data_IF_023257733140
#
_entry.id   IF_023257733140
#
_cell.length_a   1.000
_cell.length_b   1.000
_cell.length_c   1.000
_cell.angle_alpha   90.00
_cell.angle_beta   90.00
_cell.angle_gamma   90.00
#
_symmetry.space_group_name_H-M   'P 1'
#
loop_
_entity.id
_entity.type
_entity.pdbx_description
1 polymer ?
#
# COMPACT_ATOMS: atom_id res chain seq x y z
N UNK A 1 12.21 -1.80 -2.15
CA UNK A 1 12.24 -0.86 -3.92
C UNK A 1 11.98 -2.43 -4.57
N UNK A 2 12.87 -3.39 -5.16
CA UNK A 2 12.91 -4.39 -5.73
C UNK A 2 11.24 -5.09 -5.90
N UNK A 3 10.63 -5.19 -4.38
CA UNK A 3 9.36 -5.56 -4.95
C UNK A 3 8.34 -4.72 -5.52
N UNK A 4 8.43 -3.15 -5.86
CA UNK A 4 7.98 -2.40 -6.54
C UNK A 4 8.28 -2.44 -7.66
N UNK A 5 9.77 -2.49 -8.15
CA UNK A 5 10.04 -2.78 -9.31
C UNK A 5 9.43 -4.21 -10.12
N UNK A 6 9.14 -5.12 -9.25
CA UNK A 6 8.82 -6.44 -9.73
C UNK A 6 7.51 -6.12 -10.06
N UNK A 7 6.57 -5.41 -9.61
CA UNK A 7 4.80 -5.32 -10.04
C UNK A 7 5.28 -4.77 -11.14
N UNK A 8 5.92 -3.68 -11.82
CA UNK A 8 5.80 -2.60 -12.77
C UNK A 8 6.80 -4.12 -14.37
N UNK A 9 7.24 -4.89 -13.82
CA UNK A 9 8.17 -5.73 -14.47
C UNK A 9 7.25 -6.80 -15.18
N UNK A 10 5.97 -7.15 -13.92
CA UNK A 10 5.29 -7.87 -14.41
C UNK A 10 4.24 -7.34 -15.10
N UNK A 11 3.76 -6.34 -14.89
CA UNK A 11 2.80 -5.63 -15.61
C UNK A 11 2.81 -5.35 -17.04
N UNK A 12 4.15 -5.11 -17.37
CA UNK A 12 5.66 -4.93 -18.09
C UNK A 12 5.32 -6.45 -19.34
N UNK A 13 5.35 -7.37 -19.04
CA UNK A 13 5.12 -8.67 -19.57
C UNK A 13 3.97 -8.49 -20.03
N UNK A 14 3.04 -8.75 -19.42
CA UNK A 14 1.41 -8.83 -19.28
C UNK A 14 1.06 -7.76 -21.01
N UNK A 15 1.45 -6.65 -20.60
CA UNK A 15 0.75 -5.46 -21.65
C UNK A 15 1.91 -5.39 -22.46
N UNK A 16 3.18 -5.41 -22.88
CA UNK A 16 4.35 -4.73 -23.83
C UNK A 16 4.78 -6.09 -23.76
N UNK A 17 4.82 -7.53 -23.53
CA UNK A 17 5.30 -9.02 -23.84
C UNK A 17 6.82 -9.17 -23.30
N UNK A 18 7.69 -9.98 -23.75
CA UNK A 18 8.19 -11.14 -23.38
C UNK A 18 9.45 -10.40 -22.77
N UNK A 19 9.74 -9.34 -23.40
CA UNK A 19 11.01 -8.28 -23.37
C UNK A 19 11.36 -7.95 -22.07
N UNK A 20 10.49 -7.73 -20.78
CA UNK A 20 10.83 -7.64 -19.64
C UNK A 20 11.11 -9.00 -18.44
N UNK A 21 10.64 -10.22 -19.20
CA UNK A 21 10.66 -11.07 -18.84
C UNK A 21 11.91 -11.45 -17.91
N UNK A 22 13.20 -11.51 -18.28
CA UNK A 22 13.86 -11.79 -18.16
C UNK A 22 14.72 -11.29 -17.17
N UNK A 23 14.25 -9.52 -17.00
CA UNK A 23 14.96 -8.86 -15.57
C UNK A 23 13.47 -9.19 -14.24
N UNK A 24 12.17 -9.75 -15.13
CA UNK A 24 11.13 -9.96 -14.00
C UNK A 24 11.62 -10.94 -13.27
N UNK A 25 12.09 -12.36 -13.87
CA UNK A 25 12.41 -13.27 -13.54
C UNK A 25 13.91 -13.34 -12.39
N UNK A 26 14.97 -12.25 -12.73
CA UNK A 26 15.75 -12.18 -12.06
C UNK A 26 15.55 -11.07 -10.75
N UNK A 27 14.70 -10.30 -11.12
CA UNK A 27 13.72 -9.63 -9.42
C UNK A 27 13.43 -10.34 -8.75
N UNK A 28 12.51 -11.38 -9.15
CA UNK A 28 11.62 -12.41 -8.63
C UNK A 28 12.79 -13.11 -7.76
N UNK A 29 13.59 -13.55 -8.22
CA UNK A 29 14.63 -14.88 -7.52
C UNK A 29 15.53 -14.68 -6.71
N UNK A 30 15.35 -13.42 -6.69
CA UNK A 30 16.52 -12.29 -5.79
C UNK A 30 15.80 -12.45 -5.07
N UNK A 31 14.55 -11.67 -5.06
CA UNK A 31 13.57 -11.56 -3.33
C UNK A 31 13.57 -12.63 -2.68
N UNK A 32 12.87 -14.33 -3.73
CA UNK A 32 13.21 -15.42 -2.76
C UNK A 32 14.39 -15.90 -2.39
N UNK A 33 15.81 -15.62 -2.70
CA UNK A 33 16.82 -15.92 -2.64
C UNK A 33 17.45 -15.52 -1.09
N UNK A 34 16.53 -13.91 -0.96
CA UNK A 34 17.22 -13.30 0.46
C UNK A 34 15.59 -12.91 1.29
N UNK A 35 14.98 -13.82 0.98
CA UNK A 35 13.75 -14.27 2.11
C UNK A 35 14.32 -15.32 3.13
N UNK A 36 14.14 -14.60 4.59
CA UNK A 36 14.50 -15.65 5.89
C UNK A 36 13.67 -16.79 5.98
N UNK A 37 13.87 -17.35 6.35
CA UNK A 37 12.77 -19.04 6.57
C UNK A 37 11.82 -19.06 7.22
N UNK A 38 11.73 -18.05 8.32
CA UNK A 38 10.22 -17.55 8.61
C UNK A 38 9.54 -16.50 7.65
N UNK A 39 9.94 -15.97 6.53
CA UNK A 39 9.25 -15.37 5.69
C UNK A 39 9.85 -13.69 5.28
N UNK A 40 10.04 -13.53 6.47
CA UNK A 40 10.73 -12.05 6.23
C UNK A 40 11.86 -11.74 5.30
N UNK A 41 12.16 -10.54 5.19
CA UNK A 41 13.17 -9.54 4.92
C UNK A 41 13.83 -9.28 5.79
N UNK A 42 15.14 -9.16 6.13
CA UNK A 42 15.87 -8.70 7.04
C UNK A 42 17.45 -8.13 6.42
N UNK A 43 17.29 -9.16 5.16
CA UNK A 43 19.18 -9.14 4.63
C UNK A 43 19.65 -7.57 3.91
N UNK A 44 18.82 -6.70 3.58
CA UNK A 44 18.99 -5.53 2.73
C UNK A 44 18.21 -4.57 2.88
N UNK A 45 18.31 -4.04 4.07
CA UNK A 45 17.63 -2.79 4.33
C UNK A 45 17.95 -1.73 3.10
N UNK A 46 16.32 -0.52 3.09
CA UNK A 46 16.95 0.42 2.32
C UNK A 46 17.55 1.40 3.26
N UNK A 47 17.77 2.71 2.47
CA UNK A 47 18.84 3.37 2.74
C UNK A 47 17.94 4.63 3.70
N UNK A 48 16.67 4.32 3.28
CA UNK A 48 15.55 4.95 3.80
C UNK A 48 14.81 4.39 5.33
N UNK A 49 15.13 3.05 5.72
CA UNK A 49 14.62 2.26 6.67
C UNK A 49 15.59 1.61 7.48
N UNK A 50 15.34 2.08 8.71
CA UNK A 50 16.24 1.03 9.96
C UNK A 50 16.27 -0.41 9.84
N UNK A 51 17.34 -1.36 10.01
CA UNK A 51 17.39 -2.99 9.68
C UNK A 51 16.50 -3.48 10.51
N UNK A 52 15.64 -4.18 10.33
CA UNK A 52 15.25 -5.47 11.40
C UNK A 52 13.90 -5.72 10.41
N UNK A 53 13.02 -5.88 10.81
CA UNK A 53 11.60 -6.53 10.79
C UNK A 53 10.58 -5.29 10.23
N UNK A 54 10.23 -5.60 9.03
CA UNK A 54 8.90 -4.79 8.46
C UNK A 54 8.09 -5.41 7.73
N UNK A 55 6.61 -4.91 8.47
CA UNK A 55 5.45 -6.05 8.21
C UNK A 55 4.89 -5.26 6.64
N UNK A 56 5.22 -4.00 6.57
CA UNK A 56 4.68 -3.51 5.66
C UNK A 56 5.63 -3.69 3.82
N UNK A 57 6.40 -4.80 4.24
CA UNK A 57 6.72 -5.72 2.90
C UNK A 57 5.67 -7.28 2.61
N UNK A 58 4.99 -7.12 3.41
CA UNK A 58 3.91 -7.62 2.43
C UNK A 58 3.45 -7.18 0.56
N UNK A 59 3.78 -5.81 1.12
CA UNK A 59 4.00 -5.32 -0.09
C UNK A 59 4.78 -5.82 -1.33
N UNK A 60 6.06 -6.07 -0.87
CA UNK A 60 7.37 -7.16 -1.57
C UNK A 60 6.48 -8.46 -1.93
N UNK A 61 5.90 -9.18 -1.67
CA UNK A 61 5.21 -10.48 -1.56
C UNK A 61 3.72 -10.49 -2.64
N UNK A 62 3.42 -9.04 -2.41
CA UNK A 62 2.80 -8.77 -3.89
C UNK A 62 2.99 -8.71 -5.36
N UNK A 63 4.60 -7.94 -5.21
CA UNK A 63 5.35 -8.00 -6.60
C UNK A 63 5.57 -9.48 -7.07
N UNK A 64 5.46 -10.79 -6.26
CA UNK A 64 5.86 -12.06 -6.20
C UNK A 64 4.67 -12.67 -6.89
N UNK A 65 3.51 -12.24 -6.26
CA UNK A 65 2.12 -12.53 -6.32
C UNK A 65 1.95 -12.36 -8.20
N UNK A 66 1.85 -10.66 -8.70
CA UNK A 66 2.22 -10.55 -9.80
C UNK A 66 3.16 -11.16 -11.06
N UNK A 67 4.27 -11.53 -10.56
CA UNK A 67 5.17 -12.57 -11.46
C UNK A 67 4.68 -13.52 -11.20
N UNK A 68 4.21 -14.20 -10.55
CA UNK A 68 3.22 -15.73 -10.81
C UNK A 68 2.08 -15.50 -11.70
N UNK A 69 1.46 -14.64 -11.51
CA UNK A 69 0.32 -14.08 -12.46
C UNK A 69 0.64 -14.11 -14.18
N UNK A 70 1.80 -14.10 -14.57
CA UNK A 70 2.08 -13.91 -16.21
C UNK A 70 3.34 -14.87 -16.10
N UNK A 71 4.24 -15.58 -15.50
CA UNK A 71 4.98 -16.54 -14.94
C UNK A 71 5.29 -17.20 -14.14
N UNK A 72 3.71 -18.37 -14.08
CA UNK A 72 3.43 -19.51 -12.82
C UNK A 72 4.90 -20.15 -12.21
N UNK A 73 5.26 -19.92 -11.08
CA UNK A 73 6.26 -20.80 -10.42
C UNK A 73 5.61 -20.21 -8.56
N UNK A 74 5.86 -22.08 -8.76
CA UNK A 74 5.51 -22.28 -7.26
C UNK A 74 6.00 -21.54 -6.08
N UNK A 75 7.68 -21.75 -6.36
CA UNK A 75 8.25 -20.88 -5.53
C UNK A 75 8.07 -19.37 -5.18
N UNK A 76 7.97 -18.56 -6.24
CA UNK A 76 6.89 -17.58 -6.50
C UNK A 76 5.95 -16.87 -5.09
N UNK A 77 5.14 -18.20 -5.31
CA UNK A 77 3.87 -18.25 -4.71
C UNK A 77 4.41 -18.24 -3.25
N UNK A 78 5.29 -19.30 -3.08
CA UNK A 78 5.29 -20.00 -1.75
C UNK A 78 6.22 -18.33 -0.59
N UNK A 79 6.84 -18.03 -1.59
CA UNK A 79 7.79 -16.89 -1.02
C UNK A 79 6.38 -15.80 -0.50
N UNK A 80 5.68 -15.44 -1.25
CA UNK A 80 4.56 -14.27 -1.02
C UNK A 80 3.95 -14.47 0.17
N UNK A 81 3.08 -16.02 -0.06
CA UNK A 81 2.34 -16.67 1.21
C UNK A 81 2.77 -16.45 2.63
N UNK A 82 4.50 -17.15 2.58
CA UNK A 82 5.31 -17.06 3.68
C UNK A 82 5.49 -15.69 4.62
N UNK A 83 5.56 -14.89 3.83
CA UNK A 83 5.91 -13.63 3.93
C UNK A 83 4.17 -12.99 4.79
N UNK A 84 2.73 -12.93 3.74
CA UNK A 84 1.59 -12.57 4.33
C UNK A 84 1.36 -13.22 5.79
N UNK A 85 1.65 -14.87 6.16
CA UNK A 85 1.37 -15.44 6.88
C UNK A 85 2.54 -14.77 8.19
N UNK A 86 3.72 -14.63 7.70
CA UNK A 86 4.56 -14.03 8.78
C UNK A 86 4.01 -12.88 9.24
N UNK A 87 3.72 -11.73 7.92
CA UNK A 87 3.19 -10.67 8.93
C UNK A 87 2.07 -10.71 9.85
N UNK A 88 0.94 -11.65 9.48
CA UNK A 88 0.39 -11.67 10.42
C UNK A 88 0.63 -12.24 12.07
N UNK A 89 1.58 -12.46 12.36
CA UNK A 89 1.72 -13.43 13.37
C UNK A 89 2.27 -11.63 13.63
N UNK A 90 2.58 -10.86 13.59
CA UNK A 90 2.51 -9.71 14.12
C UNK A 90 1.48 -8.41 14.13
N UNK A 91 0.06 -9.33 13.79
CA UNK A 91 -1.18 -8.29 13.97
C UNK A 91 -1.89 -8.74 14.97
N UNK A 92 -2.10 -7.40 15.50
CA UNK A 92 -2.84 -7.36 17.02
C UNK A 92 -4.25 -7.29 16.62
N UNK A 93 -5.05 -7.82 17.44
CA UNK A 93 -6.59 -8.38 17.75
C UNK A 93 -7.57 -6.99 16.64
N UNK A 94 -6.53 -5.65 17.40
CA UNK A 94 -7.25 -4.42 16.90
C UNK A 94 -6.82 -3.97 15.65
N UNK A 95 -6.07 -5.00 14.68
CA UNK A 95 -5.74 -4.56 13.13
C UNK A 95 -4.72 -4.22 13.14
N UNK A 96 -3.96 -3.80 14.28
CA UNK A 96 -2.61 -3.00 13.84
C UNK A 96 -1.27 -3.92 13.71
N UNK A 97 -0.64 -3.73 12.63
CA UNK A 97 0.36 -4.50 12.65
C UNK A 97 1.88 -3.60 13.20
N UNK A 98 2.74 -4.43 14.25
CA UNK A 98 3.64 -4.43 14.84
C UNK A 98 5.05 -4.18 14.07
N UNK A 99 5.76 -3.47 13.94
CA UNK A 99 7.08 -3.42 13.20
C UNK A 99 6.44 -2.36 11.32
N UNK A 100 5.50 -1.84 11.33
CA UNK A 100 5.05 -1.40 10.43
C UNK A 100 5.65 0.06 9.95
N UNK A 101 7.13 0.33 9.97
CA UNK A 101 7.62 1.74 9.59
C UNK A 101 8.93 1.75 9.03
N UNK A 102 9.16 2.45 8.63
CA UNK A 102 10.22 3.09 8.11
C UNK A 102 11.63 3.24 9.30
N UNK A 103 11.15 3.86 10.10
CA UNK A 103 12.12 4.50 11.61
C UNK A 103 11.50 4.33 12.59
N UNK A 104 10.29 4.64 12.67
CA UNK A 104 9.45 4.59 14.42
C UNK A 104 8.72 3.77 14.28
N UNK A 105 8.36 2.41 14.73
CA UNK A 105 7.41 1.59 15.01
C UNK A 105 6.20 2.14 16.02
N UNK A 106 6.21 2.92 16.52
CA UNK A 106 5.34 3.45 17.99
C UNK A 106 4.55 4.12 17.19
N UNK A 107 4.65 5.06 15.87
CA UNK A 107 4.19 5.93 15.47
C UNK A 107 4.29 5.89 13.89
N UNK A 108 3.78 4.62 12.87
CA UNK A 108 4.28 4.38 11.74
C UNK A 108 3.57 5.27 10.55
N UNK A 109 4.59 5.53 9.45
CA UNK A 109 3.56 6.58 8.27
C UNK A 109 2.11 5.65 8.10
N UNK A 110 1.17 6.41 7.77
CA UNK A 110 -0.11 5.75 6.86
C UNK A 110 0.48 5.64 5.59
N UNK A 111 1.47 5.78 4.76
CA UNK A 111 2.24 5.27 3.79
C UNK A 111 2.51 3.83 4.16
N UNK A 112 2.97 3.85 5.00
CA UNK A 112 3.76 2.37 5.44
C UNK A 112 2.11 1.58 5.90
N UNK A 113 1.50 1.39 6.59
CA UNK A 113 0.30 0.84 6.97
C UNK A 113 -0.47 0.36 5.72
N UNK A 114 -0.60 1.67 4.43
CA UNK A 114 -1.30 1.11 3.44
C UNK A 114 -0.77 0.53 2.45
N UNK A 115 0.59 0.42 3.10
CA UNK A 115 1.47 -0.95 2.10
C UNK A 115 1.19 -2.06 2.51
N UNK A 116 1.54 -2.47 4.16
CA UNK A 116 0.76 -3.25 4.67
C UNK A 116 -0.49 -4.29 4.36
N UNK A 117 -1.46 -3.59 4.57
CA UNK A 117 -2.85 -3.45 4.07
C UNK A 117 -3.18 -3.68 2.56
N UNK A 118 -2.17 -3.06 1.56
CA UNK A 118 -2.77 -3.68 0.51
C UNK A 118 -1.98 -5.12 0.18
N UNK A 119 -0.88 -5.26 0.84
CA UNK A 119 -0.31 -6.76 0.49
C UNK A 119 -1.34 -8.03 1.03
N UNK A 120 -1.74 -7.57 2.00
CA UNK A 120 -2.51 -8.78 2.87
C UNK A 120 -4.00 -8.75 1.55
N UNK A 121 -4.55 -7.81 0.97
CA UNK A 121 -5.37 -7.70 0.30
C UNK A 121 -5.06 -8.86 -0.88
N UNK A 122 -4.00 -8.21 -1.73
CA UNK A 122 -3.32 -9.12 -2.42
C UNK A 122 -3.19 -10.06 -2.63
N UNK A 123 -2.81 -10.96 -1.05
CA UNK A 123 -2.79 -12.28 -0.86
C UNK A 123 -4.03 -13.23 -0.98
N UNK A 124 -4.71 -12.16 -0.32
CA UNK A 124 -6.37 -12.75 -0.32
C UNK A 124 -6.77 -12.87 -1.94
N UNK A 125 -6.30 -11.94 -2.62
CA UNK A 125 -6.84 -11.86 -4.49
C UNK A 125 -6.24 -12.93 -5.23
N UNK A 126 -5.31 -13.27 -4.85
CA UNK A 126 -4.05 -14.23 -5.44
C UNK A 126 -4.93 -15.95 -4.93
N UNK A 127 -4.79 -15.95 -3.32
CA UNK A 127 -5.02 -17.32 -3.02
C UNK A 127 -6.56 -18.13 -2.44
N UNK A 128 -7.34 -16.65 -1.78
CA UNK A 128 -8.49 -16.69 -1.10
C UNK A 128 -8.62 -17.49 0.07
N UNK A 129 -7.54 -17.08 0.75
CA UNK A 129 -7.26 -17.73 2.26
C UNK A 129 -8.44 -16.49 2.89
N UNK A 130 -9.44 -16.69 3.77
CA UNK A 130 -10.56 -15.90 4.53
C UNK A 130 -9.73 -15.65 5.75
N UNK A 131 -8.19 -15.91 6.43
CA UNK A 131 -7.81 -15.43 7.48
C UNK A 131 -6.92 -13.61 6.60
N UNK A 132 -6.45 -14.02 5.58
CA UNK A 132 -6.15 -12.36 5.05
C UNK A 132 -7.10 -11.95 4.58
N UNK A 133 -8.18 -11.98 4.41
CA UNK A 133 -9.31 -11.12 4.21
C UNK A 133 -9.82 -10.52 5.49
N UNK A 134 -10.40 -11.27 6.73
CA UNK A 134 -10.54 -11.13 7.94
C UNK A 134 -9.06 -10.13 8.56
N UNK A 135 -8.67 -10.58 8.08
CA UNK A 135 -6.93 -9.34 8.56
C UNK A 135 -6.65 -8.44 7.75
N UNK A 136 -6.77 -7.76 6.83
CA UNK A 136 -6.99 -6.99 6.02
C UNK A 136 -8.60 -5.96 6.31
N UNK A 137 -9.70 -6.75 6.63
CA UNK A 137 -10.82 -5.81 7.02
C UNK A 137 -10.57 -5.14 8.65
N UNK A 138 -9.73 -6.19 9.58
CA UNK A 138 -9.41 -5.53 11.21
C UNK A 138 -8.92 -4.06 10.54
N UNK A 139 -7.48 -4.20 9.64
CA UNK A 139 -6.81 -3.00 9.80
C UNK A 139 -7.49 -1.75 8.91
N UNK A 140 -8.25 -2.26 7.84
CA UNK A 140 -9.28 -1.10 7.62
C UNK A 140 -10.12 -0.83 8.12
N UNK A 141 -10.16 -1.39 8.99
CA UNK A 141 -11.50 -0.32 10.05
C UNK A 141 -10.64 0.24 10.94
N UNK A 142 -9.86 -0.24 11.53
CA UNK A 142 -8.65 0.51 11.96
C UNK A 142 -8.81 2.23 12.07
N UNK A 143 -8.16 1.58 10.39
CA UNK A 143 -7.95 2.88 9.52
C UNK A 143 -8.63 3.73 9.15
N UNK A 144 -10.16 3.41 9.31
CA UNK A 144 -11.33 4.16 9.19
C UNK A 144 -12.02 4.98 10.31
N UNK A 145 -11.24 4.19 11.24
CA UNK A 145 -11.86 4.92 12.65
C UNK A 145 -10.62 6.23 12.88
N UNK A 146 -9.82 5.97 12.28
CA UNK A 146 -9.02 7.80 12.28
C UNK A 146 -9.33 8.87 11.03
N UNK A 147 -9.70 7.90 10.19
CA UNK A 147 -10.57 9.17 9.26
C UNK A 147 -11.39 10.19 9.45
N UNK A 148 -11.02 11.54 9.76
CA UNK A 148 -11.84 12.51 10.26
C UNK A 148 -13.29 12.67 8.79
N UNK A 149 -14.30 13.52 9.23
CA UNK A 149 -15.41 13.26 8.87
C UNK A 149 -15.08 14.13 7.24
N UNK A 150 -14.25 15.54 6.87
CA UNK A 150 -13.42 16.10 6.16
C UNK A 150 -12.50 15.56 5.36
N UNK A 151 -12.44 13.96 5.34
CA UNK A 151 -11.08 13.47 4.69
C UNK A 151 -9.61 13.23 5.14
N UNK A 152 -9.83 14.00 5.81
CA UNK A 152 -8.09 13.79 6.91
C UNK A 152 -7.97 13.07 7.43
N UNK A 153 -6.42 12.15 6.60
CA UNK A 153 -6.02 10.74 7.91
C UNK A 153 -4.73 11.80 8.38
N UNK A 154 -4.34 11.17 9.25
CA UNK A 154 -2.78 11.45 9.85
C UNK A 154 -2.23 11.29 9.43
N UNK A 155 -1.11 11.40 9.04
CA UNK A 155 0.13 11.13 8.22
C UNK A 155 0.56 10.32 8.96
N UNK A 156 0.58 10.41 10.80
CA UNK A 156 1.29 8.72 11.32
C UNK A 156 0.27 8.54 12.44
N UNK A 157 -0.15 7.93 12.68
CA UNK A 157 -1.28 6.88 13.84
C UNK A 157 -0.36 6.07 14.81
N UNK A 158 -0.89 6.16 15.66
CA UNK A 158 -0.25 5.14 17.34
C UNK A 158 -0.84 4.18 16.76
N UNK A 159 -1.27 3.17 17.74
CA UNK A 159 -1.33 1.57 18.18
C UNK A 159 -2.69 1.31 17.86
N UNK A 160 -3.66 2.53 18.81
CA UNK A 160 -4.92 2.46 19.15
C UNK A 160 -5.47 3.30 18.26
N UNK A 161 -4.49 3.37 16.93
CA UNK A 161 -5.42 4.15 15.81
C UNK A 161 -5.70 5.64 16.10
N UNK A 162 -5.22 6.29 16.89
CA UNK A 162 -5.13 7.78 17.44
C UNK A 162 -4.16 8.46 16.80
N UNK A 163 -4.20 9.37 15.60
CA UNK A 163 -3.98 10.56 15.31
C UNK A 163 -2.25 10.84 15.88
N UNK A 164 -1.06 10.83 15.73
CA UNK A 164 0.62 11.03 16.36
C UNK A 164 0.49 12.29 15.94
N UNK A 165 -0.11 13.32 14.56
CA UNK A 165 0.74 14.08 14.30
C UNK A 165 -0.54 14.89 13.55
N UNK A 166 -0.47 16.26 13.26
CA UNK A 166 -1.85 17.14 12.89
C UNK A 166 -1.52 17.25 10.99
N UNK A 167 -0.55 16.63 10.82
CA UNK A 167 -0.43 16.96 9.08
C UNK A 167 -0.88 15.46 8.71
N UNK A 168 -0.90 15.62 7.01
CA UNK A 168 -1.73 14.27 6.24
C UNK A 168 -0.27 13.69 5.04
N UNK A 169 -0.17 12.89 5.34
CA UNK A 169 0.31 11.79 4.37
C UNK A 169 -0.54 11.57 3.27
N UNK A 170 0.05 12.64 1.93
CA UNK A 170 -1.16 12.36 0.65
C UNK A 170 -1.07 11.31 0.63
N UNK A 171 0.13 10.70 -0.02
CA UNK A 171 0.90 9.17 -0.65
C UNK A 171 0.27 8.14 0.26
N UNK A 172 -0.11 8.20 1.32
CA UNK A 172 -0.79 6.86 2.79
C UNK A 172 -2.01 7.33 2.10
N UNK A 173 -3.10 8.72 2.14
CA UNK A 173 -4.11 8.62 2.30
C UNK A 173 -5.08 7.62 1.07
N UNK A 174 -3.99 8.33 -0.12
CA UNK A 174 -4.98 7.99 -1.20
C UNK A 174 -4.60 5.89 -1.67
N UNK A 175 -3.43 5.81 -0.85
CA UNK A 175 -2.86 4.53 -0.51
C UNK A 175 -4.41 3.71 -0.20
N UNK A 176 -4.82 4.08 1.13
CA UNK A 176 -5.41 3.44 2.19
C UNK A 176 -6.87 3.69 1.35
N UNK A 177 -7.33 4.81 0.27
CA UNK A 177 -8.03 4.45 0.42
C UNK A 177 -8.49 3.72 -1.30
N UNK A 178 -7.78 3.75 -1.71
CA UNK A 178 -7.73 2.28 -2.90
C UNK A 178 -7.80 1.00 -2.01
N UNK A 179 -6.99 0.48 -1.28
CA UNK A 179 -7.59 -0.37 -0.37
C UNK A 179 -8.91 -0.65 0.11
N UNK A 180 -9.61 0.31 0.70
CA UNK A 180 -11.17 0.48 0.79
C UNK A 180 -11.75 0.08 -0.16
N UNK A 181 -12.00 0.79 -1.41
CA UNK A 181 -12.35 0.58 -2.58
C UNK A 181 -12.49 -0.61 -2.96
N UNK A 182 -11.08 -1.70 -3.16
CA UNK A 182 -11.01 -2.53 -3.44
C UNK A 182 -11.20 -3.73 -2.23
N UNK A 183 -11.60 -3.70 -0.82
CA UNK A 183 -12.39 -4.26 -0.20
C UNK A 183 -13.96 -3.88 -0.37
N UNK A 184 -14.31 -3.12 -1.01
CA UNK A 184 -15.41 -2.83 -1.45
C UNK A 184 -16.37 -3.59 -2.40
N UNK A 185 -14.96 -3.62 -3.45
CA UNK A 185 -15.41 -4.60 -4.56
C UNK A 185 -15.62 -6.17 -4.24
N UNK A 186 -14.64 -6.63 -3.10
CA UNK A 186 -14.53 -8.07 -2.45
C UNK A 186 -15.68 -7.83 -1.27
N UNK A 187 -16.23 -7.06 -0.93
CA UNK A 187 -17.79 -7.18 0.15
C UNK A 187 -18.65 -6.41 0.10
N UNK A 188 -18.88 -6.01 -0.92
CA UNK A 188 -19.61 -4.99 -1.24
C UNK A 188 -20.25 -4.08 -0.40
N UNK A 189 -19.51 -3.88 1.16
CA UNK A 189 -19.93 -2.86 2.11
C UNK A 189 -19.49 -1.06 2.16
N UNK A 190 -20.49 -1.04 1.55
CA UNK A 190 -20.63 0.90 1.01
C UNK A 190 -19.44 1.91 2.27
N UNK A 191 -19.60 1.22 3.58
CA UNK A 191 -18.89 1.73 4.42
C UNK A 191 -17.59 2.48 3.75
N UNK A 192 -16.78 0.88 3.31
CA UNK A 192 -15.49 1.38 2.67
C UNK A 192 -15.35 2.30 1.42
N UNK A 193 -16.34 2.20 0.42
CA UNK A 193 -16.55 3.15 -0.71
C UNK A 193 -16.63 4.74 -0.07
N UNK A 194 -17.51 4.95 1.05
CA UNK A 194 -18.03 6.19 1.06
C UNK A 194 -16.43 6.92 2.34
N UNK A 195 -15.71 5.81 2.92
CA UNK A 195 -14.20 6.19 3.50
C UNK A 195 -13.48 6.77 2.36
N UNK A 196 -13.30 5.86 1.46
CA UNK A 196 -12.62 6.07 0.31
C UNK A 196 -12.67 7.07 -0.62
N UNK A 197 -13.79 7.56 -0.85
CA UNK A 197 -14.52 9.03 -1.60
C UNK A 197 -14.08 10.21 -0.95
N UNK A 198 -14.52 9.83 0.74
CA UNK A 198 -13.57 11.47 1.66
C UNK A 198 -12.15 11.18 1.71
N UNK A 199 -11.84 10.35 1.58
CA UNK A 199 -9.99 10.65 1.66
C UNK A 199 -9.80 10.87 0.33
N UNK A 200 -10.04 10.38 -1.04
CA UNK A 200 -9.91 11.05 -1.87
C UNK A 200 -10.11 12.38 -2.35
N UNK A 201 -11.39 12.68 -2.42
CA UNK A 201 -11.68 14.18 -2.44
C UNK A 201 -11.00 14.90 -0.84
N UNK A 202 -10.35 14.45 -0.24
CA UNK A 202 -9.30 15.53 0.61
C UNK A 202 -7.98 15.70 -0.02
N UNK A 203 -7.74 15.13 -0.64
CA UNK A 203 -6.33 14.91 -1.48
C UNK A 203 -6.45 15.88 -2.63
N UNK A 204 -7.77 15.11 -3.49
CA UNK A 204 -8.32 16.18 -4.90
C UNK A 204 -8.20 17.45 -4.69
N UNK A 205 -8.22 17.96 -3.04
CA UNK A 205 -8.60 18.99 -3.39
C UNK A 205 -7.21 20.01 -2.98
N UNK A 206 -6.19 19.25 -2.53
CA UNK A 206 -4.60 19.84 -2.71
C UNK A 206 -4.04 19.84 -3.77
N UNK A 207 -4.51 19.39 -4.69
CA UNK A 207 -3.96 19.54 -6.11
C UNK A 207 -4.24 20.61 -6.86
N UNK A 208 -2.94 21.16 -6.91
CA UNK A 208 -3.48 22.46 -7.88
C UNK A 208 -3.66 21.73 -9.51
N UNK A 209 -4.60 21.97 -10.15
CA UNK A 209 -5.31 22.13 -11.28
C UNK A 209 -4.68 23.36 -12.21
N UNK A 210 -4.37 24.38 -11.71
CA UNK A 210 -3.72 25.48 -12.41
C UNK A 210 -2.53 26.33 -12.04
N UNK A 211 -1.81 27.13 -12.41
CA UNK A 211 -0.81 27.55 -12.21
C UNK A 211 0.60 27.11 -13.51
N UNK A 212 2.26 27.03 -12.24
CA UNK A 212 3.00 26.44 -13.38
C UNK A 212 3.11 25.27 -14.02
N UNK A 213 3.39 24.68 -15.04
CA UNK A 213 3.25 23.63 -15.61
C UNK A 213 3.94 22.46 -14.90
N UNK A 214 5.00 22.75 -14.20
CA UNK A 214 6.16 21.74 -13.36
C UNK A 214 5.22 21.29 -12.11
N UNK A 215 4.78 22.06 -11.58
CA UNK A 215 3.85 21.69 -10.46
C UNK A 215 2.04 21.59 -10.73
N UNK A 216 2.05 21.28 -11.49
CA UNK A 216 -0.18 21.36 -12.40
C UNK A 216 -0.02 19.96 -12.07
N UNK A 217 -0.71 19.35 -11.09
CA UNK A 217 -1.36 17.93 -11.40
C UNK A 217 -0.51 17.29 -10.42
N UNK A 218 0.76 18.22 -9.64
CA UNK A 218 1.67 16.86 -9.01
C UNK A 218 0.87 16.77 -7.41
N UNK A 219 0.93 16.15 -6.92
CA UNK A 219 0.47 15.74 -5.35
C UNK A 219 1.99 15.77 -4.80
N UNK A 220 1.57 16.85 -3.53
CA UNK A 220 2.59 17.04 -2.35
C UNK A 220 3.08 15.62 -1.38
N UNK A 221 3.92 15.35 -1.22
CA UNK A 221 4.32 14.58 -0.07
C UNK A 221 3.29 14.72 1.35
N UNK A 222 3.51 15.96 1.45
CA UNK A 222 2.62 15.97 2.90
C UNK A 222 1.54 17.36 2.76
N UNK A 223 0.58 17.49 3.66
CA UNK A 223 -0.12 18.32 3.73
C UNK A 223 -0.48 18.84 5.08
N UNK A 224 0.07 19.70 5.76
CA UNK A 224 0.52 20.87 5.37
C UNK A 224 1.99 20.22 4.43
N UNK A 225 2.83 21.06 4.12
CA UNK A 225 3.82 21.10 3.21
C UNK A 225 5.41 20.35 3.67
N UNK A 226 4.67 21.25 5.36
CA UNK A 226 6.05 20.78 5.81
C UNK A 226 5.99 19.63 6.67
N UNK A 227 4.96 19.19 6.83
CA UNK A 227 4.68 17.42 7.33
C UNK A 227 6.73 16.29 6.83
N UNK A 228 6.59 15.78 8.02
CA UNK A 228 8.01 14.93 8.04
C UNK A 228 7.58 14.14 6.57
N UNK A 229 6.68 14.09 5.58
CA UNK A 229 6.52 12.36 4.44
C UNK A 229 7.00 13.51 3.33
N UNK A 230 8.38 13.41 2.63
CA UNK A 230 8.34 14.48 1.10
C UNK A 230 8.19 16.01 1.60
N UNK A 231 8.80 16.17 2.77
CA UNK A 231 8.79 17.57 3.02
C UNK A 231 8.89 18.63 1.98
N UNK A 232 8.23 19.33 1.62
CA UNK A 232 8.28 20.89 0.88
C UNK A 232 8.65 19.71 -0.53
N UNK A 233 7.97 18.98 -0.98
CA UNK A 233 8.31 17.82 -1.93
C UNK A 233 7.16 17.54 -3.27
N UNK A 234 7.20 17.40 -4.39
CA UNK A 234 5.89 16.89 -5.45
C UNK A 234 6.70 15.27 -5.22
N UNK A 235 5.76 14.00 -5.04
CA UNK A 235 6.69 12.76 -5.25
C UNK A 235 5.56 12.51 -6.50
N UNK A 236 6.43 11.71 -7.17
CA UNK A 236 5.97 11.10 -8.44
C UNK A 236 5.25 9.66 -7.80
N UNK A 237 5.15 8.84 -6.80
CA UNK A 237 4.90 8.14 -6.50
C UNK A 237 3.60 8.27 -5.76
N UNK A 238 3.38 9.43 -5.21
CA UNK A 238 2.19 10.14 -4.71
C UNK A 238 1.02 10.34 -6.05
N UNK A 239 1.41 10.83 -7.06
CA UNK A 239 1.09 10.93 -8.31
C UNK A 239 0.38 9.59 -8.70
N UNK A 240 0.90 8.62 -8.69
CA UNK A 240 0.92 7.22 -9.36
C UNK A 240 -0.24 6.95 -8.60
N UNK A 241 -0.04 6.54 -7.24
CA UNK A 241 -1.04 5.93 -6.21
C UNK A 241 -2.65 7.03 -6.30
N UNK A 242 -2.73 8.24 -6.25
CA UNK A 242 -3.75 8.85 -6.31
C UNK A 242 -4.20 8.77 -8.11
N UNK A 243 -3.61 8.43 -8.82
CA UNK A 243 -4.31 8.44 -10.39
C UNK A 243 -4.88 6.64 -10.17
N UNK A 244 -4.26 6.17 -9.45
CA UNK A 244 -4.76 4.82 -9.66
C UNK A 244 -6.50 4.74 -8.20
N UNK A 245 -6.27 5.41 -7.13
CA UNK A 245 -7.24 5.26 -6.28
C UNK A 245 -8.11 6.40 -7.40
N UNK A 246 -7.94 7.03 -7.83
CA UNK A 246 -8.94 8.18 -8.41
C UNK A 246 -9.72 7.16 -9.66
N UNK A 247 -8.93 6.55 -10.53
CA UNK A 247 -9.89 5.46 -11.71
C UNK A 247 -10.62 4.78 -11.12
N UNK A 248 -10.01 3.42 -9.80
CA UNK A 248 -10.68 2.42 -9.22
C UNK A 248 -12.30 3.36 -8.18
N UNK A 249 -11.89 4.77 -7.82
CA UNK A 249 -13.42 5.22 -7.61
C UNK A 249 -14.39 5.22 -8.74
N UNK A 250 -13.53 5.97 -9.96
CA UNK A 250 -14.73 6.36 -10.71
C UNK A 250 -15.05 5.45 -11.67
N UNK A 251 -14.65 3.92 -11.34
CA UNK A 251 -14.87 2.69 -12.25
C UNK A 251 -16.22 2.08 -11.11
N UNK A 252 -15.92 1.82 -9.88
CA UNK A 252 -16.98 1.64 -8.64
C UNK A 252 -18.14 2.49 -8.62
N UNK A 253 -17.93 4.02 -8.73
CA UNK A 253 -19.17 4.45 -8.61
C UNK A 253 -19.77 4.73 -10.27
N UNK A 254 -19.13 4.65 -11.32
CA UNK A 254 -19.86 4.54 -12.44
C UNK A 254 -21.20 3.37 -12.35
N UNK A 255 -20.96 2.65 -12.23
CA UNK A 255 -21.86 1.55 -11.82
C UNK A 255 -22.90 1.54 -10.84
N UNK A 256 -22.79 2.34 -9.98
CA UNK A 256 -23.70 3.06 -9.18
C UNK A 256 -24.55 3.59 -9.96
N UNK A 257 -25.04 4.36 -11.11
CA UNK A 257 -25.61 5.22 -11.32
C UNK A 257 -26.50 4.71 -12.59
#
# INVERSE_FOLDING_TARGET
NTGQILIGLASGVAELGDSYRTSMRAAAEWLVSTQDADGAWRKNPTPFAEAGEKTYETHVAWGLFEAARVDPDRVYVEAAMGNIWWALTKQRPNGWFAECCLTDPSRPLTHTLGYALRGVIEGYRFGGQQEFLDAALRTAKGLMSALAPNGFLPGRLRRDWSGAVSWACLTGSVQVAHCWLLLYRITGDATFRDAARRANAFVRSRVRSTGAPEVRGAVKGSFPVEGEYGQFEYLNWACKFFIDSNLLEEELCADAR
#
